data_IF_883410474463
#
_entry.id   IF_883410474463
#
_cell.length_a   1.000
_cell.length_b   1.000
_cell.length_c   1.000
_cell.angle_alpha   90.00
_cell.angle_beta   90.00
_cell.angle_gamma   90.00
#
_symmetry.space_group_name_H-M   'P 1'
#
loop_
_entity.id
_entity.type
_entity.pdbx_description
1 polymer ?
#
# COMPACT_ATOMS: atom_id res chain seq x y z
N UNK A 1 -4.68 8.01 -3.92
CA UNK A 1 -4.68 8.27 -2.55
C UNK A 1 -4.03 8.95 -1.83
N UNK A 2 -3.89 9.66 -0.77
CA UNK A 2 -3.29 10.47 -0.06
C UNK A 2 -2.78 9.65 1.43
N UNK A 3 -1.80 9.39 1.91
CA UNK A 3 -1.39 8.72 2.95
C UNK A 3 -1.49 9.82 3.71
N UNK A 4 -1.28 9.33 5.19
CA UNK A 4 -1.55 9.90 6.43
C UNK A 4 -0.24 11.03 6.41
N UNK A 5 0.96 10.67 5.96
CA UNK A 5 2.48 11.18 5.91
C UNK A 5 2.20 12.23 4.70
N UNK A 6 0.98 12.49 4.02
CA UNK A 6 0.95 13.48 2.93
C UNK A 6 1.43 12.80 1.44
N UNK A 7 1.91 11.93 1.17
CA UNK A 7 2.49 11.14 0.31
C UNK A 7 1.32 10.70 -0.83
N UNK A 8 1.57 11.39 -2.28
CA UNK A 8 0.74 10.90 -3.39
C UNK A 8 0.70 9.35 -3.74
N UNK A 9 -0.47 8.77 -4.00
CA UNK A 9 0.10 7.42 -4.47
C UNK A 9 -1.53 6.80 -5.50
N UNK A 10 -1.18 5.99 -6.11
CA UNK A 10 -2.26 5.52 -7.04
C UNK A 10 -1.66 3.64 -6.62
N UNK A 11 -3.18 3.31 -6.27
CA UNK A 11 -3.42 2.04 -6.26
C UNK A 11 -4.71 1.01 -6.72
N UNK A 12 -4.74 0.06 -6.18
CA UNK A 12 -5.79 -1.11 -6.75
C UNK A 12 -7.38 -0.15 -6.15
N UNK A 13 -8.42 -0.62 -7.18
CA UNK A 13 -10.24 0.36 -6.63
C UNK A 13 -10.74 -0.36 -5.04
N UNK A 14 -10.14 -1.45 -4.49
CA UNK A 14 -10.33 -2.16 -3.18
C UNK A 14 -10.09 -1.46 -2.09
N UNK A 15 -8.80 -0.74 -2.43
CA UNK A 15 -8.42 0.58 -1.36
C UNK A 15 -9.53 1.27 -0.27
N UNK A 16 -8.87 1.08 0.83
CA UNK A 16 -10.26 1.76 1.80
C UNK A 16 -9.05 2.33 3.01
N UNK A 17 -9.74 3.27 3.55
CA UNK A 17 -9.34 3.99 4.27
C UNK A 17 -8.86 3.16 5.99
N UNK A 18 -7.89 3.17 6.14
CA UNK A 18 -7.09 2.51 7.33
C UNK A 18 -6.34 1.18 6.56
N UNK A 19 -6.39 1.65 5.53
CA UNK A 19 -5.01 0.61 4.54
C UNK A 19 -3.82 1.18 4.59
N UNK A 20 -3.18 -0.12 5.03
CA UNK A 20 -1.48 0.08 5.09
C UNK A 20 -0.69 0.21 4.22
N UNK A 21 -0.17 1.18 3.75
CA UNK A 21 0.96 0.93 2.37
C UNK A 21 2.15 -0.03 2.95
N UNK A 22 3.08 -0.74 2.69
CA UNK A 22 4.31 -1.31 3.37
C UNK A 22 4.98 -1.90 1.89
N UNK A 23 6.55 -1.54 2.28
CA UNK A 23 7.32 -2.48 1.37
C UNK A 23 7.44 -3.86 2.28
N UNK A 24 7.18 -5.18 1.61
CA UNK A 24 7.75 -6.17 2.44
C UNK A 24 9.01 -6.63 2.24
N UNK A 25 9.36 -7.33 2.68
CA UNK A 25 11.09 -7.88 2.23
C UNK A 25 10.87 -8.47 1.41
N UNK A 26 12.07 -8.15 0.62
CA UNK A 26 11.92 -8.95 -1.14
C UNK A 26 11.14 -7.99 -2.12
N UNK A 27 10.11 -7.31 -1.51
CA UNK A 27 9.47 -6.64 -2.48
C UNK A 27 9.98 -5.77 -3.22
N UNK A 28 10.42 -5.26 -4.48
CA UNK A 28 10.77 -4.24 -5.05
C UNK A 28 9.46 -3.75 -5.53
N UNK A 29 8.36 -3.23 -5.03
CA UNK A 29 7.01 -2.37 -4.83
C UNK A 29 6.10 -2.21 -3.51
N UNK A 30 6.20 -1.11 -3.55
CA UNK A 30 5.00 -1.02 -2.27
C UNK A 30 4.01 -1.62 -2.30
N UNK A 31 3.27 -2.08 -1.30
CA UNK A 31 1.40 -3.02 -1.53
C UNK A 31 1.09 -2.41 -0.39
N UNK A 32 -0.25 -2.58 -0.44
CA UNK A 32 -1.52 -2.62 0.09
C UNK A 32 -1.93 -3.55 1.26
N UNK A 33 -1.70 -3.42 2.16
CA UNK A 33 -2.32 -4.24 3.70
C UNK A 33 -3.67 -3.90 4.11
N UNK A 34 -4.10 -5.10 4.09
CA UNK A 34 -5.50 -4.71 5.42
C UNK A 34 -5.24 -5.63 6.19
N UNK A 35 -5.34 -4.67 7.79
CA UNK A 35 -5.51 -5.83 8.72
C UNK A 35 -7.24 -6.12 8.88
N UNK A 36 -6.88 -8.01 9.56
CA UNK A 36 -8.03 -8.68 9.69
C UNK A 36 -8.52 -8.49 11.49
N UNK A 37 -9.37 -7.99 11.50
CA UNK A 37 -9.59 -7.69 13.03
C UNK A 37 -9.62 -9.25 13.45
N UNK A 38 -9.92 -9.80 12.95
CA UNK A 38 -10.11 -11.70 13.71
C UNK A 38 -9.47 -12.21 14.10
N UNK A 39 -8.57 -11.98 13.31
CA UNK A 39 -7.20 -12.85 13.26
C UNK A 39 -5.30 -12.33 13.47
N UNK A 40 -5.43 -10.78 13.26
CA UNK A 40 -4.64 -10.00 13.26
C UNK A 40 -3.27 -10.40 12.30
N UNK A 41 -3.97 -11.00 10.98
CA UNK A 41 -3.19 -11.22 10.28
C UNK A 41 -3.96 -10.07 9.01
N UNK A 42 -2.56 -10.24 7.89
CA UNK A 42 -3.10 -8.60 7.17
C UNK A 42 -3.49 -9.99 5.90
N UNK A 43 -4.65 -8.83 5.10
CA UNK A 43 -4.65 -9.28 3.49
C UNK A 43 -4.03 -8.46 2.67
N UNK A 44 -3.88 -9.04 1.46
CA UNK A 44 -3.18 -8.04 0.39
C UNK A 44 -4.13 -8.02 -0.21
N UNK A 45 -4.07 -6.62 -0.18
CA UNK A 45 -5.38 -5.76 -1.05
C UNK A 45 -5.13 -5.69 -2.63
N UNK A 46 -3.44 -5.52 -3.20
CA UNK A 46 -2.81 -5.34 -4.04
C UNK A 46 -1.21 -4.08 -4.12
N UNK A 47 -1.13 -4.01 -4.89
CA UNK A 47 -0.07 -3.30 -5.82
C UNK A 47 -0.12 -1.77 -5.53
N UNK A 48 0.86 -0.91 -5.19
CA UNK A 48 0.31 0.40 -5.40
C UNK A 48 1.83 1.45 -6.29
N UNK A 49 1.35 2.22 -6.52
CA UNK A 49 2.47 3.34 -6.91
C UNK A 49 2.48 4.29 -5.56
N UNK A 50 4.15 4.65 -5.15
CA UNK A 50 3.80 6.49 -4.02
C UNK A 50 5.33 7.03 -5.21
N UNK A 51 4.69 8.03 -4.72
CA UNK A 51 5.68 9.26 -5.23
C UNK A 51 6.40 9.62 -4.49
N UNK A 52 7.71 9.33 -4.43
CA UNK A 52 9.11 10.21 -3.36
C UNK A 52 9.16 8.51 -2.82
N UNK A 53 8.73 7.11 -2.93
CA UNK A 53 8.69 6.35 -2.54
C UNK A 53 9.28 5.05 -3.41
N UNK A 54 8.67 5.20 -4.64
CA UNK A 54 8.86 4.33 -5.55
C UNK A 54 9.82 5.24 -6.83
N UNK A 55 10.61 4.87 -7.18
CA UNK A 55 11.21 5.19 -8.55
C UNK A 55 10.73 4.67 -9.77
N UNK A 56 9.21 4.78 -10.26
CA UNK A 56 8.53 4.05 -11.45
C UNK A 56 9.83 4.60 -13.07
N UNK A 57 10.61 3.06 -13.05
CA UNK A 57 10.61 3.57 -14.70
C UNK A 57 9.75 3.72 -15.22
N UNK A 58 9.64 5.05 -16.12
CA UNK A 58 8.71 5.19 -16.93
C UNK A 58 8.67 4.35 -18.01
#
# INVERSE_FOLDING_TARGET
FTTAQGFMGIGPAAMAVEDRVVILYGSIVPLILRRCESSGNFKLVGECYVHGIMEGEA
#
